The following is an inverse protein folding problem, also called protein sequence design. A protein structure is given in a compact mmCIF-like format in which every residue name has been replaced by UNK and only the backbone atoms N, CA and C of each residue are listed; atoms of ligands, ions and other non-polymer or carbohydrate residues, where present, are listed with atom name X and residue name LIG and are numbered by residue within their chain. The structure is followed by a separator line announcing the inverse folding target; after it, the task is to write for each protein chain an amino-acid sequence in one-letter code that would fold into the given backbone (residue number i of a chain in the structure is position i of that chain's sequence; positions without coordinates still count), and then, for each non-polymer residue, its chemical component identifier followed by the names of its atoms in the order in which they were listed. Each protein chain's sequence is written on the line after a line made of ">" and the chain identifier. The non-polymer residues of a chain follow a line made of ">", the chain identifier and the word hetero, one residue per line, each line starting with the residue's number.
data_IF_724221187560
#
_entry.id   IF_724221187560
#
_cell.length_a   1.000
_cell.length_b   1.000
_cell.length_c   1.000
_cell.angle_alpha   90.00
_cell.angle_beta   90.00
_cell.angle_gamma   90.00
#
_symmetry.space_group_name_H-M   'P 1'
#
loop_
_entity.id
_entity.type
_entity.pdbx_description
1 polymer ?
#
# COMPACT_ATOMS: atom_id res chain seq x y z
N UNK A 1 -10.18 -7.43 -4.68
CA UNK A 1 -10.93 -6.80 -3.74
C UNK A 1 -9.99 -5.44 -2.73
N UNK A 2 -10.40 -5.06 -1.77
CA UNK A 2 -10.48 -3.62 -1.51
C UNK A 2 -10.93 -2.61 -2.37
N UNK A 3 -12.40 -2.87 -2.41
CA UNK A 3 -13.29 -1.30 -3.32
C UNK A 3 -13.70 -0.32 -2.29
N UNK A 4 -13.58 -0.63 -0.74
CA UNK A 4 -13.89 0.47 -0.20
C UNK A 4 -12.88 1.08 0.12
N UNK A 5 -11.43 0.78 0.68
CA UNK A 5 -10.22 1.89 0.92
C UNK A 5 -9.90 2.75 -0.34
N UNK A 6 -10.14 2.20 -1.58
CA UNK A 6 -9.72 3.02 -2.64
C UNK A 6 -10.54 4.33 -3.44
N UNK A 7 -11.92 3.46 -2.30
CA UNK A 7 -12.93 4.83 -2.55
C UNK A 7 -12.82 5.98 -2.01
N UNK A 8 -12.07 5.58 -0.64
CA UNK A 8 -11.59 6.51 0.40
C UNK A 8 -11.21 8.14 0.06
N UNK A 9 -10.06 8.37 -0.70
CA UNK A 9 -9.21 9.01 -1.04
C UNK A 9 -10.34 10.57 -2.07
N UNK A 10 -11.08 9.91 -2.86
CA UNK A 10 -12.19 10.40 -3.58
C UNK A 10 -12.76 10.96 -2.48
N UNK A 11 -12.95 10.55 -1.39
CA UNK A 11 -13.95 11.09 -0.48
C UNK A 11 -13.50 12.14 0.66
N UNK A 12 -12.39 11.54 0.86
CA UNK A 12 -11.63 12.56 2.22
C UNK A 12 -10.45 12.76 1.73
N UNK A 13 -9.97 14.13 1.89
CA UNK A 13 -8.65 14.65 1.12
C UNK A 13 -7.52 14.38 2.11
N UNK A 14 -7.88 14.26 2.96
CA UNK A 14 -6.57 14.08 4.03
C UNK A 14 -6.76 12.11 4.39
N UNK A 15 -7.05 11.59 3.19
CA UNK A 15 -6.65 10.15 3.24
C UNK A 15 -6.07 9.94 1.65
N UNK A 16 -4.84 9.25 1.85
CA UNK A 16 -4.03 8.85 0.72
C UNK A 16 -3.70 7.54 0.72
N UNK A 17 -3.70 6.66 -0.35
CA UNK A 17 -3.76 5.13 -0.62
C UNK A 17 -2.30 4.24 -0.66
N UNK A 18 -1.87 3.26 0.36
CA UNK A 18 -0.99 2.56 -0.60
C UNK A 18 -1.56 1.26 -0.83
N UNK A 19 -1.53 1.14 -2.04
CA UNK A 19 -2.34 0.13 -2.79
C UNK A 19 -1.60 -1.07 -2.60
N UNK A 20 -1.14 -1.77 -1.79
CA UNK A 20 -0.75 -2.85 -1.18
C UNK A 20 -1.52 -4.45 -2.35
N UNK A 21 -2.51 -4.05 -1.52
CA UNK A 21 -3.58 -5.40 -2.41
C UNK A 21 -3.13 -5.30 -4.33
N UNK A 22 -2.86 -4.22 -4.88
CA UNK A 22 -3.07 -4.08 -6.14
C UNK A 22 -1.11 -4.65 -6.17
N UNK A 23 -0.36 -3.73 -5.54
CA UNK A 23 0.90 -4.36 -6.10
C UNK A 23 1.64 -5.50 -6.11
N UNK A 24 0.81 -6.07 -4.57
CA UNK A 24 1.55 -7.77 -4.31
C UNK A 24 0.82 -8.41 -5.65
N UNK A 25 -0.63 -8.28 -5.32
CA UNK A 25 -0.96 -9.04 -6.84
C UNK A 25 -0.20 -9.42 -8.19
N UNK A 26 0.73 -8.36 -7.98
CA UNK A 26 1.70 -7.70 -9.45
C UNK A 26 2.91 -8.84 -8.91
N UNK A 27 3.46 -8.86 -7.87
CA UNK A 27 4.51 -9.56 -7.73
C UNK A 27 5.03 -10.77 -6.76
N UNK A 28 3.60 -11.62 -7.29
CA UNK A 28 3.40 -13.59 -6.51
C UNK A 28 4.64 -13.79 -6.65
N UNK A 29 5.92 -13.49 -7.16
CA UNK A 29 7.52 -14.17 -6.29
C UNK A 29 7.67 -13.67 -5.00
N UNK A 30 7.26 -12.50 -4.57
CA UNK A 30 7.39 -11.88 -2.97
C UNK A 30 6.45 -13.23 -2.37
N UNK A 31 6.36 -13.98 -2.60
CA UNK A 31 4.69 -14.77 -1.87
C UNK A 31 5.29 -16.03 -1.81
N UNK A 32 6.21 -16.78 -3.36
CA UNK A 32 7.01 -18.39 -3.30
C UNK A 32 7.03 -19.14 -2.07
N UNK A 33 6.71 -20.44 -2.23
CA UNK A 33 6.82 -21.06 -0.75
C UNK A 33 6.53 -20.77 0.67
N UNK A 34 5.27 -19.72 0.94
CA UNK A 34 5.13 -19.30 1.95
C UNK A 34 3.72 -19.18 1.93
N UNK A 35 3.11 -18.40 2.85
CA UNK A 35 1.02 -18.55 2.84
C UNK A 35 0.41 -17.91 2.23
N UNK A 36 1.07 -17.10 1.35
CA UNK A 36 0.17 -16.10 0.34
C UNK A 36 -0.18 -15.10 0.48
N UNK A 37 0.71 -14.60 2.31
CA UNK A 37 0.23 -13.73 3.02
C UNK A 37 1.77 -12.71 3.70
N UNK A 38 2.50 -13.32 4.75
CA UNK A 38 3.30 -12.76 5.06
C UNK A 38 4.97 -13.07 4.27
N UNK A 39 5.01 -12.28 3.83
CA UNK A 39 6.36 -11.59 2.56
C UNK A 39 7.65 -11.88 3.23
N UNK A 40 7.14 -11.30 4.84
CA UNK A 40 8.40 -10.89 6.00
C UNK A 40 9.73 -11.91 5.57
N UNK A 41 10.61 -11.74 5.50
CA UNK A 41 12.22 -12.67 5.58
C UNK A 41 12.34 -12.56 3.96
N UNK A 42 11.40 -12.17 3.06
CA UNK A 42 12.06 -12.33 1.90
C UNK A 42 12.53 -10.66 1.23
N UNK A 43 13.72 -10.74 1.08
CA UNK A 43 13.79 -9.25 0.69
C UNK A 43 13.20 -8.18 -0.23
N UNK A 44 13.01 -9.04 -1.21
CA UNK A 44 12.21 -8.09 -1.95
C UNK A 44 11.00 -7.85 -1.69
N UNK A 45 9.98 -9.12 -0.91
CA UNK A 45 8.63 -8.41 -0.10
C UNK A 45 9.01 -7.09 0.84
N UNK A 46 10.01 -7.21 1.40
CA UNK A 46 10.16 -6.34 2.64
C UNK A 46 10.36 -4.94 1.56
N UNK A 47 11.79 -4.85 0.96
CA UNK A 47 11.89 -3.66 -0.15
C UNK A 47 10.52 -2.90 -0.82
N UNK A 48 9.44 -3.77 -1.53
CA UNK A 48 8.47 -3.58 -2.19
C UNK A 48 7.74 -2.99 -1.12
N UNK A 49 7.11 -3.21 -0.13
CA UNK A 49 6.20 -2.80 0.78
C UNK A 49 6.91 -1.98 1.28
N UNK A 50 7.84 -1.02 1.73
CA UNK A 50 8.20 -0.33 1.93
C UNK A 50 8.48 1.15 0.71
N UNK A 51 8.90 0.33 -0.21
CA UNK A 51 8.46 1.40 -1.37
C UNK A 51 6.96 1.87 -1.23
N UNK A 52 5.90 0.73 -1.34
CA UNK A 52 4.80 1.32 -1.85
C UNK A 52 4.16 2.30 -0.77
N UNK A 53 4.88 2.21 0.88
CA UNK A 53 4.26 3.06 1.77
C UNK A 53 5.21 4.21 1.54
N UNK A 54 6.30 4.27 1.07
CA UNK A 54 7.23 6.06 1.07
C UNK A 54 6.59 6.58 -0.16
N UNK A 55 6.11 5.88 -1.09
CA UNK A 55 5.38 6.45 -2.44
C UNK A 55 3.84 7.07 -1.70
N UNK A 56 3.20 6.58 -1.31
CA UNK A 56 2.49 6.79 -0.30
C UNK A 56 2.69 8.05 0.42
N UNK A 57 3.35 8.22 1.43
CA UNK A 57 3.96 9.23 2.02
C UNK A 57 4.60 10.75 1.47
N UNK A 58 4.60 10.66 0.21
CA UNK A 58 5.74 11.25 -0.99
C UNK A 58 4.10 12.27 -1.16
N UNK A 59 3.01 11.46 -1.45
CA UNK A 59 1.90 11.98 -2.04
C UNK A 59 1.07 12.63 -0.50
N UNK A 60 1.48 11.63 0.34
CA UNK A 60 0.57 12.53 1.72
C UNK A 60 1.17 13.88 1.98
N UNK A 61 2.12 13.88 1.89
CA UNK A 61 2.90 15.22 2.03
C UNK A 61 2.73 16.43 1.67
N UNK A 62 2.16 16.43 0.78
CA UNK A 62 1.04 17.71 -0.11
C UNK A 62 -0.25 17.39 -0.27
N UNK A 63 -0.50 16.70 1.10
CA UNK A 63 -2.47 16.51 1.12
C UNK A 63 -2.43 17.24 2.50
N UNK A 64 -3.79 17.62 2.62
CA UNK A 64 -4.46 18.40 4.12
C UNK A 64 -4.24 17.28 5.08
N UNK A 65 -4.16 17.85 6.24
CA UNK A 65 -4.92 17.18 7.43
C UNK A 65 -6.03 16.70 7.29
N UNK A 66 -6.76 16.13 8.98
CA UNK A 66 -8.15 16.00 8.74
C UNK A 66 -8.22 17.61 9.60
N UNK A 67 -9.42 17.91 9.17
CA UNK A 67 -10.00 19.27 9.93
C UNK A 67 -11.28 19.28 10.26
N UNK A 68 -11.50 20.25 11.18
CA UNK A 68 -12.91 20.11 12.36
C UNK A 68 -14.03 20.90 11.47
#
# INVERSE_FOLDING_TARGET
>A
MAVLERRLPAKYKFITIADWGKIAAQHPEVFKGIDGVHFGGIRAGDILYAKVINQALQVAKHSPVKED
#
